data_IF_503289528018
#
_entry.id   IF_503289528018
#
_cell.length_a   1.000
_cell.length_b   1.000
_cell.length_c   1.000
_cell.angle_alpha   90.00
_cell.angle_beta   90.00
_cell.angle_gamma   90.00
#
_symmetry.space_group_name_H-M   'P 1'
#
loop_
_entity.id
_entity.type
_entity.pdbx_description
1 polymer ?
#
# COMPACT_ATOMS: atom_id res chain seq x y z
N UNK A 1 -19.56 9.10 32.70
CA UNK A 1 -18.05 9.84 33.15
C UNK A 1 -17.09 9.91 31.77
N UNK A 2 -17.05 11.03 31.95
CA UNK A 2 -16.15 11.16 31.03
C UNK A 2 -14.66 11.20 31.55
N UNK A 3 -13.87 10.26 30.31
CA UNK A 3 -12.21 10.53 31.25
C UNK A 3 -11.50 11.84 30.66
N UNK A 4 -11.05 12.52 32.32
CA UNK A 4 -9.85 13.75 31.81
C UNK A 4 -9.09 13.92 31.13
N UNK A 5 -8.44 12.21 30.78
CA UNK A 5 -6.87 11.94 30.01
C UNK A 5 -7.26 12.18 28.10
N UNK A 6 -8.47 12.63 28.11
CA UNK A 6 -9.01 12.91 26.49
C UNK A 6 -8.22 14.25 26.10
N UNK A 7 -8.25 15.03 27.01
CA UNK A 7 -8.25 16.42 26.88
C UNK A 7 -6.59 17.24 26.47
N UNK A 8 -6.18 16.46 26.84
CA UNK A 8 -4.67 16.79 26.64
C UNK A 8 -3.89 15.96 25.42
N UNK A 9 -4.24 15.77 24.56
CA UNK A 9 -4.27 14.98 23.01
C UNK A 9 -3.60 16.33 22.33
N UNK A 10 -1.98 16.50 21.96
CA UNK A 10 -1.83 17.12 20.93
C UNK A 10 -2.18 16.94 19.71
N UNK A 11 -2.50 17.57 18.62
CA UNK A 11 -2.94 17.12 17.72
C UNK A 11 -1.98 16.58 16.96
N UNK A 12 -2.39 15.36 16.12
CA UNK A 12 -1.48 14.71 15.65
C UNK A 12 -0.80 14.81 14.27
N UNK A 13 0.47 14.84 14.53
CA UNK A 13 1.31 15.21 13.53
C UNK A 13 0.94 14.82 11.96
N UNK A 14 0.58 15.85 10.99
CA UNK A 14 -0.18 15.72 9.82
C UNK A 14 0.72 16.87 8.76
N UNK A 15 1.07 16.48 7.41
CA UNK A 15 1.32 17.13 6.26
C UNK A 15 0.86 16.95 5.38
N UNK A 16 0.47 18.28 4.53
CA UNK A 16 -0.42 18.63 3.75
C UNK A 16 0.30 19.26 2.35
N UNK A 17 0.72 18.50 1.74
CA UNK A 17 1.66 19.00 0.29
C UNK A 17 0.78 19.27 -0.47
N UNK A 18 0.88 20.84 -1.45
CA UNK A 18 -0.11 21.07 -2.37
C UNK A 18 0.82 21.24 -3.47
N UNK A 19 0.77 20.85 -4.31
CA UNK A 19 1.46 20.70 -6.02
C UNK A 19 0.62 21.86 -6.82
N UNK A 20 0.40 22.44 -7.87
CA UNK A 20 -0.24 23.18 -8.86
C UNK A 20 0.91 22.78 -10.81
N UNK A 21 0.12 22.74 -10.88
CA UNK A 21 1.16 22.49 -12.33
C UNK A 21 0.25 22.34 -13.67
N UNK A 22 0.62 22.72 -15.12
CA UNK A 22 -0.25 21.99 -16.13
C UNK A 22 0.41 20.77 -16.89
N UNK A 23 -0.83 20.04 -16.49
CA UNK A 23 -0.56 18.14 -17.16
C UNK A 23 -0.55 18.38 -18.43
N UNK A 24 0.53 18.06 -19.13
CA UNK A 24 0.43 17.44 -20.60
C UNK A 24 0.51 16.41 -21.01
N UNK A 25 -0.66 15.72 -21.78
CA UNK A 25 -0.83 14.38 -21.59
C UNK A 25 0.51 13.57 -22.81
N UNK A 26 1.22 14.27 -23.08
CA UNK A 26 2.50 14.04 -24.25
C UNK A 26 3.43 14.72 -23.99
N UNK A 27 4.23 14.69 -22.53
CA UNK A 27 5.45 15.20 -21.98
C UNK A 27 6.38 14.09 -22.26
N UNK A 28 7.64 15.13 -22.94
CA UNK A 28 8.70 13.86 -23.38
C UNK A 28 9.67 13.79 -21.99
N UNK A 29 9.50 14.77 -21.16
CA UNK A 29 10.13 14.71 -19.67
C UNK A 29 9.83 13.82 -18.32
N UNK A 30 10.10 14.13 -17.57
CA UNK A 30 10.09 13.18 -16.47
C UNK A 30 8.65 13.78 -15.92
N UNK A 31 7.65 12.69 -15.59
CA UNK A 31 5.86 13.40 -15.33
C UNK A 31 6.05 13.11 -13.95
N UNK A 32 6.36 14.32 -13.01
CA UNK A 32 5.90 14.08 -11.39
C UNK A 32 4.55 12.99 -11.14
N UNK A 33 3.41 13.64 -12.02
CA UNK A 33 2.37 12.91 -11.98
C UNK A 33 2.62 11.30 -11.80
N UNK A 34 2.17 11.39 -12.61
CA UNK A 34 2.64 9.83 -12.60
C UNK A 34 3.30 8.89 -11.72
N UNK A 35 5.04 9.36 -11.72
CA UNK A 35 6.19 9.49 -10.71
C UNK A 35 5.42 8.79 -9.46
N UNK A 36 4.30 10.06 -8.95
CA UNK A 36 4.03 10.22 -7.80
C UNK A 36 2.68 9.21 -7.51
N UNK A 37 1.70 8.70 -8.76
CA UNK A 37 0.94 7.37 -8.94
C UNK A 37 1.59 6.07 -8.32
N UNK A 38 2.67 6.02 -9.10
CA UNK A 38 3.66 4.65 -9.52
C UNK A 38 4.31 4.44 -7.60
N UNK A 39 4.31 5.59 -7.39
CA UNK A 39 5.09 5.57 -5.96
C UNK A 39 4.05 4.94 -4.54
N UNK A 40 2.78 5.04 -4.98
CA UNK A 40 1.43 4.63 -4.34
C UNK A 40 0.63 3.36 -5.07
N UNK A 41 1.68 1.95 -4.65
CA UNK A 41 0.74 0.92 -5.78
C UNK A 41 -0.14 0.43 -5.27
N UNK A 42 -0.65 0.68 -3.61
CA UNK A 42 -2.12 0.05 -3.12
C UNK A 42 -2.97 0.86 -2.86
N UNK A 43 -4.08 0.72 -3.41
CA UNK A 43 -5.14 2.15 -3.52
C UNK A 43 -6.25 1.15 -3.23
N UNK A 44 -7.66 1.58 -2.25
CA UNK A 44 -8.52 0.84 -1.71
C UNK A 44 -9.62 1.58 -2.18
N UNK A 45 -9.57 3.03 -3.05
CA UNK A 45 -10.99 3.93 -3.00
C UNK A 45 -10.34 4.62 -3.92
N UNK A 46 -11.27 4.91 -5.17
CA UNK A 46 -10.51 6.43 -6.30
C UNK A 46 -12.30 6.94 -5.96
N UNK A 47 -12.46 8.25 -6.26
CA UNK A 47 -13.70 8.86 -5.85
C UNK A 47 -13.10 10.11 -7.66
N UNK A 48 -13.90 9.99 -8.46
CA UNK A 48 -13.93 11.45 -9.08
C UNK A 48 -14.82 12.13 -8.75
N UNK A 49 -14.95 13.64 -9.08
CA UNK A 49 -16.30 14.27 -9.03
C UNK A 49 -16.17 15.20 -10.05
N UNK A 50 -17.32 15.21 -10.54
CA UNK A 50 -17.58 15.61 -11.94
C UNK A 50 -18.96 16.90 -11.90
N UNK A 51 -18.40 18.20 -11.68
CA UNK A 51 -19.18 19.36 -11.47
C UNK A 51 -20.06 19.24 -12.99
N UNK A 52 -21.07 19.66 -13.07
CA UNK A 52 -21.96 20.20 -14.29
C UNK A 52 -22.18 19.28 -15.42
N UNK A 53 -21.82 18.17 -15.07
CA UNK A 53 -22.16 17.05 -16.10
C UNK A 53 -23.19 16.38 -16.24
N UNK A 54 -24.45 16.20 -17.44
CA UNK A 54 -25.67 15.77 -17.06
C UNK A 54 -25.06 14.14 -17.19
N UNK A 55 -24.45 13.17 -17.66
CA UNK A 55 -24.18 11.97 -17.41
C UNK A 55 -22.43 11.90 -17.26
N UNK A 56 -22.41 10.82 -17.13
CA UNK A 56 -21.28 10.19 -16.90
C UNK A 56 -20.29 9.49 -18.21
N UNK A 57 -19.22 9.97 -18.99
CA UNK A 57 -18.55 9.70 -20.25
C UNK A 57 -18.71 7.99 -20.09
N UNK A 58 -18.47 7.77 -21.11
CA UNK A 58 -18.72 5.76 -21.36
C UNK A 58 -17.23 5.39 -21.41
N UNK A 59 -16.33 6.41 -21.48
CA UNK A 59 -15.06 5.88 -21.36
C UNK A 59 -14.39 6.06 -19.88
N UNK A 60 -15.05 7.19 -19.35
CA UNK A 60 -14.67 6.80 -17.81
C UNK A 60 -15.19 5.83 -17.40
N UNK A 61 -16.21 5.61 -17.55
CA UNK A 61 -16.95 4.10 -16.71
C UNK A 61 -16.36 2.82 -17.20
N UNK A 62 -15.95 2.79 -18.29
CA UNK A 62 -15.43 1.80 -19.17
C UNK A 62 -13.61 1.62 -18.13
N UNK A 63 -12.90 2.75 -18.08
CA UNK A 63 -11.99 2.60 -17.32
C UNK A 63 -11.86 2.49 -16.08
N UNK A 64 -13.42 3.13 -15.51
CA UNK A 64 -13.07 2.80 -13.96
C UNK A 64 -14.13 0.56 -13.87
N UNK A 65 -14.07 0.27 -14.55
CA UNK A 65 -14.74 -0.62 -14.52
C UNK A 65 -13.84 -1.69 -14.63
N UNK A 66 -12.50 -1.61 -15.03
CA UNK A 66 -11.18 -2.37 -15.80
C UNK A 66 -10.65 -3.01 -14.17
N UNK A 67 -11.14 -2.89 -12.89
CA UNK A 67 -10.47 -3.04 -11.86
C UNK A 67 -10.58 -4.44 -11.05
N UNK A 68 -10.32 -5.42 -11.87
CA UNK A 68 -10.25 -7.15 -11.41
C UNK A 68 -8.86 -6.83 -10.47
N UNK A 69 -9.64 -7.22 -9.20
CA UNK A 69 -8.94 -7.97 -8.04
C UNK A 69 -9.68 -8.98 -7.27
N UNK A 70 -8.92 -9.85 -6.81
CA UNK A 70 -8.78 -10.88 -6.12
C UNK A 70 -8.18 -10.97 -4.78
N UNK A 71 -9.65 -11.67 -4.37
CA UNK A 71 -9.36 -12.06 -2.57
C UNK A 71 -9.44 -13.79 -3.07
N UNK A 72 -7.56 -14.02 -2.32
CA UNK A 72 -7.31 -15.30 -1.94
C UNK A 72 -7.34 -15.55 -0.23
N UNK A 73 -7.88 -16.43 0.15
CA UNK A 73 -7.77 -17.16 1.49
C UNK A 73 -6.66 -18.17 1.44
N UNK A 74 -6.40 -18.45 2.78
CA UNK A 74 -5.00 -19.06 3.54
C UNK A 74 -3.74 -19.35 2.51
N UNK A 75 -3.33 -17.81 1.89
CA UNK A 75 -2.21 -18.56 1.04
C UNK A 75 -0.90 -18.74 1.98
N UNK A 76 -0.33 -19.77 1.74
CA UNK A 76 0.84 -19.74 2.58
C UNK A 76 2.29 -18.56 1.78
N UNK A 77 2.93 -17.98 2.79
CA UNK A 77 4.11 -17.23 2.17
C UNK A 77 4.68 -17.82 1.06
N UNK A 78 5.18 -19.23 1.29
CA UNK A 78 6.09 -20.11 0.67
C UNK A 78 5.67 -19.48 -0.86
N UNK A 79 4.50 -19.81 -1.20
CA UNK A 79 3.84 -19.95 -2.28
C UNK A 79 4.53 -18.58 -3.03
N UNK A 80 5.10 -17.23 -2.65
CA UNK A 80 5.37 -15.92 -2.80
C UNK A 80 6.75 -16.13 -3.18
N UNK A 81 7.42 -17.21 -2.54
CA UNK A 81 8.96 -17.34 -2.93
C UNK A 81 8.92 -17.77 -3.93
N UNK A 82 8.18 -19.49 -4.30
CA UNK A 82 8.11 -20.26 -5.44
C UNK A 82 8.89 -19.47 -6.43
N UNK A 83 9.87 -20.74 -7.67
CA UNK A 83 10.20 -20.42 -8.42
C UNK A 83 9.47 -20.33 -9.78
N UNK A 84 8.35 -21.15 -9.73
CA UNK A 84 7.01 -21.08 -10.64
C UNK A 84 6.13 -19.79 -10.32
N UNK A 85 5.84 -19.26 -9.43
CA UNK A 85 5.28 -18.29 -8.92
C UNK A 85 6.17 -16.87 -9.68
N UNK A 86 7.46 -17.07 -9.32
CA UNK A 86 8.49 -15.79 -9.55
C UNK A 86 8.26 -15.69 -11.11
N UNK A 87 8.99 -16.93 -11.89
CA UNK A 87 8.80 -16.65 -13.29
C UNK A 87 7.37 -16.95 -14.08
N UNK A 88 5.80 -17.34 -13.70
CA UNK A 88 5.17 -16.74 -13.85
C UNK A 88 4.36 -15.10 -13.79
N UNK A 89 4.67 -14.94 -13.12
CA UNK A 89 3.90 -13.65 -12.68
C UNK A 89 4.34 -12.53 -12.14
N UNK A 90 5.52 -12.39 -11.42
CA UNK A 90 6.79 -11.60 -10.91
C UNK A 90 7.53 -10.98 -12.53
N UNK A 91 8.11 -11.79 -12.85
CA UNK A 91 8.73 -11.94 -13.88
C UNK A 91 8.36 -11.10 -15.44
N UNK A 92 7.16 -12.12 -15.61
CA UNK A 92 6.44 -11.48 -16.62
C UNK A 92 5.28 -10.36 -16.38
N UNK A 93 5.35 -9.39 -15.60
CA UNK A 93 4.52 -8.38 -15.47
C UNK A 93 4.52 -7.72 -13.96
N UNK A 94 3.94 -7.14 -13.70
CA UNK A 94 3.74 -6.33 -12.53
C UNK A 94 2.60 -7.05 -11.52
N UNK A 95 3.38 -7.78 -10.34
CA UNK A 95 2.63 -8.37 -9.27
C UNK A 95 2.22 -7.59 -7.68
N UNK A 96 0.93 -7.39 -7.76
CA UNK A 96 0.88 -6.79 -6.37
C UNK A 96 -0.11 -7.61 -5.66
N UNK A 97 0.42 -7.25 -4.41
CA UNK A 97 -0.61 -8.58 -3.15
C UNK A 97 -0.63 -7.74 -1.62
N UNK A 98 -1.33 -7.39 -1.16
CA UNK A 98 -1.33 -6.77 0.40
C UNK A 98 -1.97 -8.13 1.06
N UNK A 99 -1.92 -8.18 2.35
CA UNK A 99 -2.74 -9.04 3.82
C UNK A 99 -3.94 -8.13 3.46
N UNK A 100 -5.03 -8.96 3.72
CA UNK A 100 -6.15 -8.02 3.72
C UNK A 100 -7.05 -8.35 5.15
N UNK A 101 -7.00 -6.87 5.43
CA UNK A 101 -7.72 -7.17 7.15
C UNK A 101 -7.10 -7.11 8.12
N UNK A 102 -5.81 -7.09 8.34
CA UNK A 102 -4.82 -6.99 8.98
C UNK A 102 -4.44 -5.82 9.51
N UNK A 103 -4.10 -5.61 10.69
CA UNK A 103 -4.28 -4.04 11.48
C UNK A 103 -2.67 -4.01 11.35
N UNK A 104 -1.70 -2.85 10.95
CA UNK A 104 -0.79 -2.78 11.16
C UNK A 104 -0.17 -2.69 12.05
N UNK A 105 -0.76 -2.16 13.60
CA UNK A 105 -0.15 -1.89 14.77
C UNK A 105 -0.65 -3.21 15.64
N UNK A 106 -0.89 -4.23 15.41
CA UNK A 106 -1.38 -5.18 16.01
C UNK A 106 -1.03 -6.72 15.22
N UNK A 107 -1.22 -6.63 14.80
CA UNK A 107 -1.20 -7.70 13.31
C UNK A 107 0.11 -8.21 12.77
N UNK A 108 0.79 -8.84 12.19
CA UNK A 108 1.04 -9.48 11.07
C UNK A 108 0.72 -8.91 9.64
N UNK A 109 1.59 -8.12 8.98
CA UNK A 109 1.16 -7.50 7.67
C UNK A 109 2.10 -8.24 7.03
N UNK A 110 1.61 -8.72 5.53
CA UNK A 110 2.79 -8.60 4.11
C UNK A 110 1.90 -8.30 3.21
N UNK A 111 3.31 -7.61 2.28
CA UNK A 111 2.78 -6.73 1.05
C UNK A 111 3.77 -7.58 -0.17
N UNK A 112 3.52 -7.94 -0.91
CA UNK A 112 4.38 -7.65 -2.23
C UNK A 112 3.85 -6.73 -3.40
N UNK A 113 5.49 -6.18 -3.26
CA UNK A 113 5.12 -4.99 -4.48
C UNK A 113 6.52 -4.97 -5.43
N UNK A 114 5.92 -4.48 -6.52
CA UNK A 114 6.96 -4.61 -7.99
C UNK A 114 8.05 -3.63 -7.71
N UNK A 115 9.43 -4.20 -8.15
CA UNK A 115 9.83 -5.29 -8.74
C UNK A 115 9.85 -7.43 -8.38
N UNK A 116 9.13 -7.09 -7.15
CA UNK A 116 9.15 -8.16 -6.64
C UNK A 116 9.76 -8.97 -5.39
N UNK A 117 9.48 -7.24 -4.60
CA UNK A 117 10.42 -6.93 -3.22
C UNK A 117 8.88 -7.92 -2.38
N UNK A 118 9.39 -8.86 -1.27
CA UNK A 118 8.30 -9.12 -0.36
C UNK A 118 8.57 -8.41 1.09
N UNK A 119 7.62 -7.43 1.12
CA UNK A 119 8.06 -7.07 2.17
C UNK A 119 6.95 -7.24 3.78
N UNK A 120 7.37 -7.40 4.95
CA UNK A 120 6.87 -8.78 5.72
C UNK A 120 6.96 -7.68 6.73
N UNK A 121 5.78 -6.99 7.66
CA UNK A 121 5.74 -6.09 9.32
C UNK A 121 5.21 -7.11 9.37
N UNK A 122 5.89 -7.49 11.21
CA UNK A 122 6.07 -8.68 12.25
C UNK A 122 6.04 -7.93 12.93
N UNK A 123 5.00 -8.52 14.08
CA UNK A 123 5.11 -8.68 15.44
C UNK A 123 6.60 -9.43 15.84
N UNK A 124 6.90 -8.49 17.42
CA UNK A 124 8.61 -9.57 17.80
C UNK A 124 8.24 -10.50 18.09
N UNK A 125 7.44 -10.85 18.61
CA UNK A 125 7.39 -12.52 18.45
C UNK A 125 7.66 -13.75 17.26
N UNK A 126 6.57 -12.98 16.42
CA UNK A 126 6.76 -13.45 14.68
C UNK A 126 8.10 -13.48 14.18
N UNK A 127 8.64 -12.04 14.83
CA UNK A 127 10.04 -11.79 14.01
C UNK A 127 11.21 -12.77 14.11
N UNK A 128 11.55 -12.89 15.51
CA UNK A 128 12.35 -13.48 16.25
C UNK A 128 12.12 -14.98 16.44
N UNK A 129 10.97 -15.68 15.82
CA UNK A 129 10.82 -16.79 15.64
C UNK A 129 10.87 -17.03 14.13
N UNK A 130 11.06 -16.60 13.55
CA UNK A 130 11.46 -16.63 11.68
C UNK A 130 12.75 -16.27 11.54
N UNK A 131 13.86 -15.91 12.73
CA UNK A 131 15.22 -15.79 12.44
C UNK A 131 15.45 -14.87 11.11
N UNK A 132 14.80 -13.95 10.94
CA UNK A 132 14.74 -13.40 9.46
C UNK A 132 15.85 -11.92 10.14
N UNK A 133 16.79 -11.38 9.33
CA UNK A 133 17.44 -9.78 9.27
C UNK A 133 16.13 -9.37 8.46
N UNK A 134 16.31 -7.78 9.47
CA UNK A 134 15.18 -6.58 9.63
C UNK A 134 15.58 -5.25 10.63
N UNK A 135 14.38 -4.83 10.75
CA UNK A 135 15.16 -3.35 11.07
C UNK A 135 13.65 -3.31 12.17
N UNK A 136 13.94 -2.63 13.47
CA UNK A 136 12.59 -2.00 13.95
C UNK A 136 11.83 -0.78 13.12
N UNK A 137 10.67 -1.20 12.93
CA UNK A 137 9.34 -0.62 12.37
C UNK A 137 9.89 0.87 13.02
N UNK A 138 9.84 2.46 12.00
CA UNK A 138 9.87 3.58 12.42
C UNK A 138 9.00 4.01 13.30
N UNK A 139 7.66 3.31 13.21
CA UNK A 139 6.15 4.04 13.57
C UNK A 139 5.70 3.21 15.20
N UNK A 140 6.89 2.12 15.54
CA UNK A 140 7.15 1.31 16.51
C UNK A 140 7.98 1.77 17.23
N UNK A 141 9.09 2.61 16.78
CA UNK A 141 10.34 3.07 17.99
C UNK A 141 9.97 3.23 18.94
N UNK A 142 9.28 4.02 19.31
CA UNK A 142 8.80 4.15 21.01
C UNK A 142 8.47 2.53 21.94
N UNK A 143 7.89 1.79 21.41
CA UNK A 143 7.72 0.56 21.92
C UNK A 143 8.47 -0.72 21.82
N UNK A 144 8.85 -0.37 20.24
CA UNK A 144 9.82 -1.75 19.73
C UNK A 144 9.10 -3.21 19.53
N UNK A 145 7.93 -3.06 19.51
CA UNK A 145 6.98 -3.91 18.85
C UNK A 145 6.96 -4.38 17.76
N UNK A 146 7.25 -4.20 16.68
CA UNK A 146 7.21 -4.37 15.36
C UNK A 146 8.77 -4.43 14.31
N UNK A 147 8.62 -5.13 13.40
CA UNK A 147 9.39 -4.87 13.12
C UNK A 147 9.50 -4.87 10.96
N UNK A 148 10.39 -4.92 10.25
CA UNK A 148 10.42 -4.49 9.27
C UNK A 148 11.04 -4.17 8.00
N UNK A 149 11.38 -4.24 6.86
CA UNK A 149 12.37 -3.94 6.34
C UNK A 149 11.72 -3.21 5.33
N UNK A 150 12.17 -2.22 4.73
CA UNK A 150 11.66 -1.82 3.18
C UNK A 150 11.92 -2.09 1.73
#
# INVERSE_FOLDING_TARGET
MLCPEVWRFPAPSHEIVQKTGTVELQSKGKDPIRSGIRAHPFNQSITVVLPDVSSIPIELETALADSDHYLVRNVSLQAFINRMFIEGFVKQGKFYAVSFRTRLDTDDCVAVVHPGTLVLHLNKETFQSLGLEGQVSEFARKRGSKYGEC
#
